data_IF_609217636340
#
_entry.id   IF_609217636340
#
_cell.length_a   1.000
_cell.length_b   1.000
_cell.length_c   1.000
_cell.angle_alpha   90.00
_cell.angle_beta   90.00
_cell.angle_gamma   90.00
#
_symmetry.space_group_name_H-M   'P 1'
#
loop_
_entity.id
_entity.type
_entity.pdbx_description
1 polymer ?
#
# COMPACT_ATOMS: atom_id res chain seq x y z
N UNK A 1 6.49 5.96 -14.11
CA UNK A 1 6.45 7.15 -13.63
C UNK A 1 6.83 6.53 -11.93
N UNK A 2 7.50 6.85 -11.12
CA UNK A 2 8.21 7.43 -9.76
C UNK A 2 7.31 8.34 -9.13
N UNK A 3 6.72 8.46 -8.05
CA UNK A 3 6.77 9.40 -6.92
C UNK A 3 7.01 9.09 -6.00
N UNK A 4 7.78 10.41 -5.57
CA UNK A 4 8.34 10.75 -4.12
C UNK A 4 7.22 11.12 -3.98
N UNK A 5 6.87 11.29 -3.06
CA UNK A 5 6.35 11.84 -1.21
C UNK A 5 7.02 11.18 -0.49
N UNK A 6 7.25 12.28 0.53
CA UNK A 6 8.53 12.15 1.31
C UNK A 6 9.12 10.77 2.34
N UNK A 7 7.83 9.80 2.41
CA UNK A 7 8.00 8.85 3.14
C UNK A 7 7.62 7.34 1.85
N UNK A 8 7.13 6.93 1.15
CA UNK A 8 6.98 5.94 0.74
C UNK A 8 6.80 5.74 -1.18
N UNK A 9 7.45 5.31 -1.50
CA UNK A 9 7.23 5.33 -3.14
C UNK A 9 6.45 4.42 -3.49
N UNK A 10 5.61 4.45 -4.57
CA UNK A 10 4.77 3.94 -5.43
C UNK A 10 5.40 3.71 -6.50
N UNK A 11 5.27 1.97 -6.66
CA UNK A 11 6.38 1.69 -7.83
C UNK A 11 4.95 0.96 -8.83
N UNK A 12 5.11 0.51 -10.06
CA UNK A 12 4.46 0.04 -10.72
C UNK A 12 5.20 -1.10 -11.57
N UNK A 13 4.99 -2.34 -11.41
CA UNK A 13 5.91 -3.40 -12.18
C UNK A 13 4.41 -4.46 -12.39
N UNK A 14 4.55 -4.34 -13.82
CA UNK A 14 3.79 -5.82 -14.31
C UNK A 14 2.43 -5.60 -13.88
N UNK A 15 1.74 -4.47 -13.47
CA UNK A 15 0.23 -4.44 -12.39
C UNK A 15 0.41 -4.92 -11.09
N UNK A 16 1.81 -5.11 -10.53
CA UNK A 16 2.06 -5.46 -9.07
C UNK A 16 2.25 -4.01 -8.83
N UNK A 17 1.90 -3.49 -7.55
CA UNK A 17 1.78 -2.45 -6.60
C UNK A 17 3.39 -2.72 -5.69
N UNK A 18 4.10 -1.96 -6.00
CA UNK A 18 5.68 -1.93 -4.81
C UNK A 18 5.65 -0.86 -4.19
N UNK A 19 5.17 -0.81 -2.94
CA UNK A 19 5.64 0.27 -1.75
C UNK A 19 6.67 -0.06 -1.78
N UNK A 20 8.10 0.92 -1.43
CA UNK A 20 8.95 1.30 -0.87
C UNK A 20 9.32 2.29 0.16
N UNK A 21 9.71 2.34 1.06
CA UNK A 21 10.15 2.65 2.23
C UNK A 21 11.67 2.80 2.68
N UNK A 22 12.62 3.99 2.10
CA UNK A 22 13.41 3.66 2.87
C UNK A 22 14.50 2.22 1.90
N UNK A 23 15.06 1.14 3.27
CA UNK A 23 15.43 -0.50 2.43
C UNK A 23 14.74 -0.98 2.15
N UNK A 24 13.45 -0.96 3.35
CA UNK A 24 12.17 -1.70 2.82
C UNK A 24 11.08 -1.43 2.10
N UNK A 25 10.62 -2.62 0.89
CA UNK A 25 9.93 -2.49 0.33
C UNK A 25 8.45 -3.60 0.37
N UNK A 26 7.60 -3.17 0.31
CA UNK A 26 6.17 -4.25 0.08
C UNK A 26 5.56 -4.53 -1.46
N UNK A 27 5.48 -5.64 -1.37
CA UNK A 27 5.14 -5.83 -2.77
C UNK A 27 3.38 -6.63 -2.94
N UNK A 28 2.44 -5.69 -3.17
CA UNK A 28 0.97 -6.44 -3.78
C UNK A 28 1.13 -6.70 -5.34
N UNK A 29 0.17 -8.42 -5.04
CA UNK A 29 0.13 -8.43 -6.37
C UNK A 29 -0.95 -8.02 -6.93
N UNK A 30 -1.46 -7.93 -8.33
CA UNK A 30 -2.12 -7.73 -9.67
C UNK A 30 -3.48 -7.75 -9.01
N UNK A 31 -3.55 -8.95 -8.80
CA UNK A 31 -4.85 -9.12 -8.38
C UNK A 31 -5.29 -8.35 -7.10
N UNK A 32 -4.43 -8.57 -5.64
CA UNK A 32 -5.26 -7.31 -5.00
C UNK A 32 -4.87 -6.40 -4.99
N UNK A 33 -4.52 -6.03 -5.86
CA UNK A 33 -4.45 -4.16 -6.54
C UNK A 33 -5.69 -4.10 -6.98
N UNK A 34 -6.20 -4.59 -8.09
CA UNK A 34 -7.66 -4.30 -8.75
C UNK A 34 -8.63 -4.45 -7.93
N UNK A 35 -8.78 -5.71 -6.57
CA UNK A 35 -9.12 -5.50 -5.62
C UNK A 35 -9.43 -4.35 -4.95
N UNK A 36 -8.00 -3.85 -4.49
CA UNK A 36 -7.63 -2.67 -3.83
C UNK A 36 -8.76 -1.58 -4.34
N UNK A 37 -8.84 -1.30 -6.40
CA UNK A 37 -9.41 -0.58 -6.71
C UNK A 37 -10.57 -0.13 -7.03
N UNK A 38 -11.19 -1.70 -6.53
CA UNK A 38 -12.96 -1.64 -6.69
C UNK A 38 -13.57 -1.40 -5.22
N UNK A 39 -12.64 -0.53 -3.96
CA UNK A 39 -13.22 -0.63 -2.66
C UNK A 39 -13.90 0.60 -2.94
N UNK A 40 -15.21 0.63 -3.15
CA UNK A 40 -16.09 1.82 -2.97
C UNK A 40 -15.62 3.33 -1.41
N UNK A 41 -15.44 2.90 -0.46
CA UNK A 41 -14.73 3.05 0.49
C UNK A 41 -13.39 2.94 1.23
N UNK A 42 -13.43 4.42 1.35
CA UNK A 42 -11.36 4.37 2.18
C UNK A 42 -11.14 3.45 3.52
N UNK A 43 -12.83 2.97 4.29
CA UNK A 43 -12.56 2.18 5.29
C UNK A 43 -12.62 0.60 4.60
N UNK A 44 -13.17 0.18 3.43
CA UNK A 44 -13.10 -0.95 2.78
C UNK A 44 -11.82 -1.19 2.06
N UNK A 45 -11.09 -0.07 1.61
CA UNK A 45 -9.73 -0.26 1.02
C UNK A 45 -8.74 -0.57 2.69
N UNK A 46 -9.08 0.19 3.33
CA UNK A 46 -8.06 -0.05 4.75
C UNK A 46 -8.01 -1.49 5.39
N UNK A 47 -9.40 -1.79 5.40
CA UNK A 47 -9.70 -3.27 5.76
C UNK A 47 -8.80 -4.42 5.22
N UNK A 48 -9.23 -4.15 3.66
CA UNK A 48 -8.63 -5.42 2.56
C UNK A 48 -7.07 -4.98 2.70
N UNK A 49 -6.54 -3.94 2.47
CA UNK A 49 -5.22 -3.79 2.73
C UNK A 49 -4.35 -3.96 3.54
N UNK A 50 -4.90 -4.31 5.01
CA UNK A 50 -4.35 -4.45 6.15
C UNK A 50 -4.57 -6.22 6.62
N UNK A 51 -5.78 -6.55 5.92
CA UNK A 51 -6.42 -7.92 6.00
C UNK A 51 -6.01 -9.12 4.72
N UNK A 52 -5.68 -8.69 3.52
CA UNK A 52 -5.69 -9.31 2.43
C UNK A 52 -4.96 -8.96 1.07
N UNK A 53 -4.57 -7.74 1.29
CA UNK A 53 -3.31 -7.35 0.22
C UNK A 53 -1.96 -7.26 0.61
N UNK A 54 -1.55 -7.33 2.24
CA UNK A 54 -0.12 -7.64 2.35
C UNK A 54 0.02 -9.02 2.41
N UNK A 55 0.24 -10.17 1.98
CA UNK A 55 0.13 -11.59 1.41
C UNK A 55 1.10 -12.02 3.19
N UNK A 56 2.24 -11.61 3.43
CA UNK A 56 2.80 -11.81 4.25
C UNK A 56 2.76 -11.13 5.59
N UNK A 57 3.26 -12.09 6.54
CA UNK A 57 3.13 -11.55 8.18
C UNK A 57 4.25 -10.83 8.63
N UNK A 58 4.85 -10.67 7.72
CA UNK A 58 6.54 -9.86 7.35
C UNK A 58 5.82 -8.58 6.99
N UNK A 59 5.21 -8.64 6.10
CA UNK A 59 4.42 -7.30 5.16
C UNK A 59 3.68 -6.71 6.15
N UNK A 60 3.17 -7.32 6.59
CA UNK A 60 1.73 -6.26 7.74
C UNK A 60 2.73 -5.62 9.16
N UNK A 61 3.39 -6.60 9.17
CA UNK A 61 4.72 -6.15 10.70
C UNK A 61 5.02 -4.83 10.03
N UNK A 62 5.92 -5.06 9.20
CA UNK A 62 6.41 -3.54 8.33
C UNK A 62 5.90 -2.45 7.96
N UNK A 63 4.43 -2.71 7.21
CA UNK A 63 3.54 -1.50 6.81
C UNK A 63 2.97 -1.37 8.64
N UNK A 64 3.16 -1.60 9.36
CA UNK A 64 2.35 -1.30 11.18
C UNK A 64 3.49 -0.62 11.15
N UNK A 65 4.64 -1.09 11.30
CA UNK A 65 6.22 -0.14 11.62
C UNK A 65 5.87 1.30 10.85
N UNK A 66 5.66 1.16 9.60
CA UNK A 66 5.61 2.39 9.20
C UNK A 66 4.80 3.32 9.36
N UNK A 67 2.91 2.92 9.85
CA UNK A 67 1.91 3.66 10.25
C UNK A 67 2.16 3.99 11.55
N UNK A 68 3.41 3.14 12.17
CA UNK A 68 3.51 3.58 13.78
C UNK A 68 4.02 5.47 13.91
N UNK A 69 4.84 5.51 12.86
CA UNK A 69 5.60 6.72 12.13
C UNK A 69 4.73 7.44 11.65
N UNK A 70 3.33 6.91 10.65
CA UNK A 70 2.74 7.84 9.60
C UNK A 70 1.57 7.90 9.83
N UNK A 71 0.75 7.71 10.57
CA UNK A 71 -0.62 7.59 10.93
C UNK A 71 -1.46 7.47 9.84
N UNK A 72 -1.18 8.66 8.82
CA UNK A 72 -1.82 8.96 7.26
C UNK A 72 -1.38 8.12 6.42
N UNK A 73 -0.39 7.26 6.49
CA UNK A 73 0.07 6.55 5.39
C UNK A 73 -0.84 5.57 4.47
N UNK A 74 -1.43 5.19 5.12
CA UNK A 74 -2.70 4.38 4.51
C UNK A 74 -3.76 5.23 3.66
N UNK A 75 -4.68 6.57 4.34
CA UNK A 75 -4.91 7.11 3.87
C UNK A 75 -4.66 8.08 2.18
N UNK A 76 -3.10 8.17 2.60
CA UNK A 76 -1.94 9.41 1.65
C UNK A 76 -2.11 8.12 0.42
N UNK A 77 -1.57 6.72 0.75
CA UNK A 77 -1.70 5.51 -0.18
C UNK A 77 -2.97 5.55 -0.84
N UNK A 78 -3.89 5.43 -0.55
CA UNK A 78 -5.53 5.26 -0.86
C UNK A 78 -5.56 6.46 -1.87
N UNK A 79 -5.16 7.47 -1.29
CA UNK A 79 -5.63 9.14 -2.38
C UNK A 79 -4.59 8.78 -3.54
N UNK A 80 -3.26 8.18 -3.41
CA UNK A 80 -2.57 8.14 -4.13
C UNK A 80 -3.13 7.20 -5.52
N UNK A 81 -3.92 6.03 -4.73
CA UNK A 81 -4.16 4.56 -5.63
C UNK A 81 -5.54 4.92 -6.29
N UNK A 82 -6.66 5.93 -6.19
CA UNK A 82 -7.74 6.52 -6.83
C UNK A 82 -7.73 7.77 -7.23
N UNK A 83 -6.47 8.71 -6.79
CA UNK A 83 -6.24 9.98 -8.18
C UNK A 83 -5.35 9.42 -9.48
#
# INVERSE_FOLDING_TARGET
>A
MTFTSSAVSLEWNRNNLILRRGASQLLIDAEKVQNLRTQDSETGFNQYFRTTALQNREARRVFEAWERKDKELLTKIYKEMMS
#
